data_IF_565438875573
#
_entry.id   IF_565438875573
#
_cell.length_a   1.000
_cell.length_b   1.000
_cell.length_c   1.000
_cell.angle_alpha   90.00
_cell.angle_beta   90.00
_cell.angle_gamma   90.00
#
_symmetry.space_group_name_H-M   'P 1'
#
loop_
_entity.id
_entity.type
_entity.pdbx_description
1 polymer ?
#
# COMPACT_ATOMS: atom_id res chain seq x y z
N UNK A 1 0.00 12.55 -6.00
CA UNK A 1 -0.22 11.26 -6.42
C UNK A 1 0.19 10.46 -5.39
N UNK A 2 -1.07 10.10 -4.65
CA UNK A 2 -0.78 9.56 -3.17
C UNK A 2 -0.22 8.21 -3.03
N UNK A 3 -0.97 7.27 -3.93
CA UNK A 3 0.19 6.57 -4.46
C UNK A 3 1.62 5.97 -4.36
N UNK A 4 2.25 6.79 -5.21
CA UNK A 4 3.63 7.05 -5.64
C UNK A 4 4.32 7.57 -4.27
N UNK A 5 3.55 8.23 -3.46
CA UNK A 5 4.42 8.62 -1.99
C UNK A 5 4.21 7.24 -0.89
N UNK A 6 3.13 6.50 -1.03
CA UNK A 6 3.48 5.76 -0.13
C UNK A 6 4.44 4.40 -0.65
N UNK A 7 4.77 4.36 -1.85
CA UNK A 7 5.84 3.64 -2.51
C UNK A 7 7.28 4.35 -1.69
N UNK A 8 7.25 5.23 -1.86
CA UNK A 8 8.75 6.24 -1.58
C UNK A 8 8.74 5.93 0.38
N UNK A 9 7.67 6.03 0.61
CA UNK A 9 8.08 6.12 2.24
C UNK A 9 8.22 5.07 3.04
N UNK A 10 7.63 3.91 2.61
CA UNK A 10 7.28 2.58 2.78
C UNK A 10 8.40 1.28 2.22
N UNK A 11 8.86 0.70 2.61
CA UNK A 11 9.93 0.14 1.91
C UNK A 11 9.25 -1.12 1.78
N UNK A 12 8.03 -1.98 2.47
CA UNK A 12 7.75 -3.21 1.71
C UNK A 12 6.31 -3.01 0.82
N UNK A 13 5.95 -1.15 0.72
CA UNK A 13 5.42 -0.70 -0.50
C UNK A 13 6.19 -0.61 -1.95
N UNK A 14 7.17 -0.08 -2.15
CA UNK A 14 8.29 -0.47 -2.64
C UNK A 14 9.02 -1.58 -3.38
N UNK A 15 9.14 -2.74 -2.36
CA UNK A 15 9.36 -3.65 -3.27
C UNK A 15 8.03 -4.59 -4.28
N UNK A 16 6.78 -4.49 -3.58
CA UNK A 16 5.51 -4.76 -3.75
C UNK A 16 5.45 -4.06 -5.06
N UNK A 17 5.63 -2.76 -5.26
CA UNK A 17 5.89 -1.83 -6.62
C UNK A 17 6.72 -2.21 -7.71
N UNK A 18 8.17 -2.83 -7.38
CA UNK A 18 9.06 -3.06 -8.35
C UNK A 18 8.70 -4.18 -8.75
N UNK A 19 7.79 -5.18 -8.02
CA UNK A 19 7.65 -6.42 -8.35
C UNK A 19 6.28 -6.52 -9.51
N UNK A 20 5.57 -5.54 -9.26
CA UNK A 20 4.58 -5.62 -9.80
C UNK A 20 4.92 -4.70 -11.29
N UNK A 21 5.13 -3.61 -11.24
CA UNK A 21 6.02 -2.91 -12.55
C UNK A 21 7.03 -4.05 -12.99
N UNK A 22 7.58 -4.58 -12.67
CA UNK A 22 8.52 -5.68 -13.57
C UNK A 22 7.89 -6.49 -14.35
N UNK A 23 6.66 -7.36 -13.38
CA UNK A 23 5.64 -8.19 -14.28
C UNK A 23 4.30 -7.11 -15.49
N UNK A 24 5.06 -6.22 -15.66
CA UNK A 24 4.27 -4.61 -17.29
C UNK A 24 2.93 -4.24 -16.21
N UNK A 25 2.59 -4.45 -14.99
CA UNK A 25 1.29 -3.84 -14.74
C UNK A 25 1.70 -2.37 -14.34
N UNK A 26 0.95 -1.17 -14.67
CA UNK A 26 0.61 0.61 -14.38
C UNK A 26 1.11 0.33 -12.93
N UNK A 27 2.44 1.45 -12.77
CA UNK A 27 2.18 1.82 -11.27
C UNK A 27 1.70 2.04 -10.22
N UNK A 28 0.42 2.73 -10.79
CA UNK A 28 -0.58 2.83 -10.16
C UNK A 28 -1.58 1.80 -9.51
N UNK A 29 -1.88 1.15 -10.24
CA UNK A 29 -2.75 -0.16 -9.64
C UNK A 29 -1.95 -1.30 -9.06
N UNK A 30 -0.16 -1.44 -9.54
CA UNK A 30 -0.02 -2.37 -8.69
C UNK A 30 -0.16 -2.31 -6.71
N UNK A 31 -0.33 -0.59 -6.29
CA UNK A 31 -0.03 -0.55 -4.55
C UNK A 31 -1.37 -0.27 -4.45
N UNK A 32 -2.36 -0.08 -5.44
CA UNK A 32 -3.62 0.89 -5.27
C UNK A 32 -4.14 -0.97 -4.28
N UNK A 33 -4.08 -1.98 -4.90
CA UNK A 33 -4.87 -3.02 -3.72
C UNK A 33 -4.26 -2.86 -2.78
N UNK A 34 -3.29 -2.99 -2.52
CA UNK A 34 -2.53 -3.17 -1.01
C UNK A 34 -3.00 -1.69 -0.19
N UNK A 35 -2.97 -0.84 -0.71
CA UNK A 35 -3.74 0.12 0.23
C UNK A 35 -5.06 0.09 1.05
N UNK A 36 -6.05 -0.22 -0.54
CA UNK A 36 -7.46 -0.70 0.00
C UNK A 36 -7.80 -1.60 0.81
N UNK A 37 -6.92 -2.69 0.82
CA UNK A 37 -6.80 -4.15 2.00
C UNK A 37 -6.36 -3.22 3.16
N UNK A 38 -5.14 -2.71 3.28
CA UNK A 38 -4.89 -2.05 4.48
C UNK A 38 -5.72 -1.09 4.99
N UNK A 39 -6.13 -0.17 4.39
CA UNK A 39 -7.22 0.20 5.11
C UNK A 39 -8.92 -0.30 5.30
N UNK A 40 -9.07 -1.23 4.39
CA UNK A 40 -9.91 -1.81 5.17
C UNK A 40 -10.14 -3.44 6.13
N UNK A 41 -8.96 -3.55 6.25
CA UNK A 41 -8.82 -4.50 7.65
C UNK A 41 -9.21 -3.75 8.89
N UNK A 42 -9.12 -2.49 9.55
CA UNK A 42 -9.43 -1.94 10.39
C UNK A 42 -10.86 -1.98 10.23
N UNK A 43 -11.61 -1.52 9.27
CA UNK A 43 -13.01 -0.85 9.55
C UNK A 43 -13.68 -2.00 8.92
N UNK A 44 -13.12 -3.47 8.81
CA UNK A 44 -13.81 -4.78 9.03
C UNK A 44 -13.44 -5.30 10.48
N UNK A 45 -12.46 -4.44 11.19
CA UNK A 45 -12.56 -4.77 12.61
C UNK A 45 -13.00 -4.01 13.35
N UNK A 46 -14.03 -3.45 13.04
CA UNK A 46 -14.67 -2.04 14.43
C UNK A 46 -13.71 -1.42 15.15
N UNK A 47 -12.23 -1.20 14.17
CA UNK A 47 -11.08 -0.66 14.99
C UNK A 47 -10.74 0.68 15.05
N UNK A 48 -10.45 1.79 15.68
CA UNK A 48 -9.28 2.98 15.13
C UNK A 48 -8.05 2.44 14.48
N UNK A 49 -7.67 3.04 13.27
CA UNK A 49 -6.37 2.92 12.82
C UNK A 49 -5.00 3.36 14.10
N UNK A 50 -4.63 2.53 14.31
CA UNK A 50 -3.40 2.44 16.10
C UNK A 50 -1.68 2.73 14.52
N UNK A 51 -1.49 3.82 15.03
CA UNK A 51 -0.15 4.26 14.62
C UNK A 51 0.61 3.04 15.06
N UNK A 52 1.89 2.42 13.80
CA UNK A 52 2.05 1.52 14.50
C UNK A 52 3.99 2.33 15.03
N UNK A 53 4.11 2.44 16.70
CA UNK A 53 4.99 3.15 17.46
C UNK A 53 6.26 2.48 16.98
N UNK A 54 7.75 3.11 16.58
CA UNK A 54 8.57 2.35 16.07
C UNK A 54 8.73 1.95 16.97
#
# INVERSE_FOLDING_TARGET
>A
MPALVAARFNPDLKAKYDALVTTGKPAKVAIMRKLVVLANAPLKAGRLWMPKTA
#
